data_IF_861615133839
#
_entry.id   IF_861615133839
#
_cell.length_a   1.000
_cell.length_b   1.000
_cell.length_c   1.000
_cell.angle_alpha   90.00
_cell.angle_beta   90.00
_cell.angle_gamma   90.00
#
_symmetry.space_group_name_H-M   'P 1'
#
loop_
_entity.id
_entity.type
_entity.pdbx_description
1 polymer ?
#
# COMPACT_ATOMS: atom_id res chain seq x y z
N UNK A 1 -5.00 3.84 10.09
CA UNK A 1 -4.98 5.22 8.63
C UNK A 1 -4.47 4.43 7.64
N UNK A 2 -5.17 4.36 7.00
CA UNK A 2 -5.28 3.79 4.78
C UNK A 2 -4.63 4.50 4.19
N UNK A 3 -5.64 6.23 4.82
CA UNK A 3 -5.53 7.15 3.31
C UNK A 3 -4.94 8.01 4.47
N UNK A 4 -3.47 8.33 3.54
CA UNK A 4 -2.96 9.73 4.17
C UNK A 4 -3.09 11.29 4.24
N UNK A 5 -3.81 11.04 3.01
CA UNK A 5 -4.51 12.49 2.69
C UNK A 5 -5.69 12.45 3.39
N UNK A 6 -6.46 12.03 3.02
CA UNK A 6 -8.41 11.64 2.78
C UNK A 6 -8.35 11.56 4.51
N UNK A 7 -8.07 10.99 5.10
CA UNK A 7 -8.00 10.29 7.01
C UNK A 7 -7.29 11.38 7.50
N UNK A 8 -6.61 12.57 7.11
CA UNK A 8 -6.18 13.45 7.85
C UNK A 8 -6.64 14.21 8.30
N UNK A 9 -7.83 14.24 9.69
CA UNK A 9 -8.78 15.10 10.02
C UNK A 9 -8.39 15.76 11.13
N UNK A 10 -7.01 15.65 12.03
CA UNK A 10 -6.47 15.32 13.65
C UNK A 10 -5.22 16.12 12.89
N UNK A 11 -4.51 16.20 12.08
CA UNK A 11 -3.63 16.63 11.61
C UNK A 11 -2.22 15.71 12.50
N UNK A 12 -0.78 16.17 12.72
CA UNK A 12 0.08 15.42 13.65
C UNK A 12 0.60 14.36 13.11
N UNK A 13 1.99 14.16 13.12
CA UNK A 13 2.95 13.39 12.61
C UNK A 13 3.51 13.36 11.31
N UNK A 14 3.86 14.72 11.37
CA UNK A 14 4.24 15.26 10.28
C UNK A 14 5.08 14.55 8.88
N UNK A 15 6.33 13.92 10.04
CA UNK A 15 7.55 13.02 9.22
C UNK A 15 6.95 11.57 8.92
N UNK A 16 6.19 11.43 9.62
CA UNK A 16 5.68 10.36 8.90
C UNK A 16 4.77 10.42 7.63
N UNK A 17 3.48 11.38 7.76
CA UNK A 17 2.49 11.43 6.59
C UNK A 17 3.62 12.34 5.43
N UNK A 18 4.31 12.52 5.85
CA UNK A 18 5.09 13.24 4.53
C UNK A 18 6.31 11.85 3.89
N UNK A 19 7.04 11.27 4.72
CA UNK A 19 7.44 10.22 4.46
C UNK A 19 6.64 8.96 3.39
N UNK A 20 5.16 8.34 4.02
CA UNK A 20 4.27 7.66 3.47
C UNK A 20 3.44 8.53 1.90
N UNK A 21 3.99 9.89 2.43
CA UNK A 21 2.91 10.33 0.69
C UNK A 21 3.98 10.32 -0.07
N UNK A 22 5.48 10.49 0.17
CA UNK A 22 6.64 10.15 -0.68
C UNK A 22 6.44 8.86 -1.30
N UNK A 23 6.71 7.64 -0.16
CA UNK A 23 6.57 6.54 -0.82
C UNK A 23 5.71 6.45 -1.90
N UNK A 24 4.21 6.47 -1.46
CA UNK A 24 2.88 6.84 -2.61
C UNK A 24 3.47 6.93 -4.21
N UNK A 25 4.41 8.66 -3.88
CA UNK A 25 4.55 9.31 -5.38
C UNK A 25 5.86 8.51 -5.89
N UNK A 26 7.02 7.37 -5.18
CA UNK A 26 7.73 7.04 -5.62
C UNK A 26 7.22 6.06 -6.59
N UNK A 27 6.48 5.03 -5.60
CA UNK A 27 6.06 3.80 -6.36
C UNK A 27 5.23 4.05 -7.92
N UNK A 28 4.44 5.36 -7.56
CA UNK A 28 3.63 5.85 -8.90
C UNK A 28 4.64 6.09 -9.91
N UNK A 29 5.93 6.86 -9.83
CA UNK A 29 7.05 7.13 -10.34
C UNK A 29 7.68 5.92 -11.21
N UNK A 30 8.01 5.41 -10.25
CA UNK A 30 8.57 3.93 -10.72
C UNK A 30 7.69 3.21 -11.83
N UNK A 31 6.20 2.84 -11.41
CA UNK A 31 5.69 2.16 -11.88
C UNK A 31 5.38 2.88 -13.43
N UNK A 32 5.20 4.06 -13.98
CA UNK A 32 5.30 4.75 -15.19
C UNK A 32 6.93 4.65 -15.51
N UNK A 33 7.68 5.02 -14.93
CA UNK A 33 9.03 5.10 -15.20
C UNK A 33 9.13 3.26 -16.24
N UNK A 34 8.84 2.23 -15.86
CA UNK A 34 9.54 0.72 -15.74
C UNK A 34 8.47 0.88 -17.43
N UNK A 35 6.70 1.05 -17.11
CA UNK A 35 6.03 0.98 -18.42
C UNK A 35 7.00 1.49 -19.64
N UNK A 36 7.26 2.83 -19.36
CA UNK A 36 7.91 3.54 -20.38
C UNK A 36 8.77 3.04 -20.98
N UNK A 37 9.79 2.32 -20.25
CA UNK A 37 10.61 1.65 -21.00
C UNK A 37 10.66 0.28 -21.02
N UNK A 38 9.16 -0.48 -21.36
CA UNK A 38 8.53 -1.20 -21.96
C UNK A 38 9.44 -2.44 -20.92
N UNK A 39 9.34 -2.69 -19.91
CA UNK A 39 9.96 -3.63 -18.85
C UNK A 39 8.40 -4.18 -18.19
N UNK A 40 8.80 -5.83 -18.34
CA UNK A 40 7.72 -6.38 -17.15
C UNK A 40 7.44 -6.14 -16.08
N UNK A 41 7.96 -5.13 -15.13
CA UNK A 41 8.43 -5.35 -13.50
C UNK A 41 6.88 -4.29 -13.32
N UNK A 42 6.26 -4.22 -12.86
CA UNK A 42 4.98 -3.53 -12.09
C UNK A 42 5.32 -3.01 -10.22
N UNK A 43 4.44 -2.58 -10.23
CA UNK A 43 5.26 -1.50 -8.97
C UNK A 43 3.46 -1.03 -7.96
N UNK A 44 3.59 -1.77 -7.06
CA UNK A 44 2.21 -1.19 -6.05
C UNK A 44 2.64 -1.12 -4.74
N UNK A 45 1.98 0.27 -4.05
CA UNK A 45 2.04 0.51 -2.86
C UNK A 45 0.98 -0.57 -1.84
N UNK A 46 0.90 -1.25 -0.70
CA UNK A 46 0.36 -1.87 0.16
C UNK A 46 0.64 -1.56 1.66
N UNK A 47 -0.77 -1.28 1.92
CA UNK A 47 -1.17 -1.13 3.40
C UNK A 47 -1.25 -2.15 3.80
N UNK A 48 -0.36 -2.64 5.27
CA UNK A 48 -0.11 -3.63 5.73
C UNK A 48 -1.19 -3.99 6.61
N UNK A 49 -2.16 -3.11 6.79
CA UNK A 49 -3.67 -3.01 8.22
C UNK A 49 -2.56 -2.52 9.76
N UNK A 50 -3.11 -1.92 10.22
CA UNK A 50 -2.99 -1.57 11.59
C UNK A 50 -2.45 -2.78 12.84
N UNK A 51 -1.32 -2.72 12.73
CA UNK A 51 -0.38 -4.18 13.21
C UNK A 51 0.10 -4.06 14.51
N UNK A 52 0.24 -5.13 15.59
CA UNK A 52 0.79 -4.95 16.81
C UNK A 52 2.28 -5.20 16.44
N UNK A 53 3.07 -3.71 16.15
CA UNK A 53 4.52 -4.20 15.85
C UNK A 53 5.17 -3.32 17.04
N UNK A 54 6.07 -3.30 17.61
CA UNK A 54 7.28 -2.21 18.12
C UNK A 54 6.94 -1.25 17.96
N UNK A 55 6.81 -0.67 16.67
CA UNK A 55 6.75 0.74 16.33
C UNK A 55 5.07 1.23 17.15
N UNK A 56 4.26 0.78 17.11
CA UNK A 56 3.41 0.71 18.09
C UNK A 56 2.97 0.61 19.58
N UNK A 57 4.12 0.11 19.81
CA UNK A 57 3.91 -0.34 21.09
C UNK A 57 3.40 -2.01 21.37
N UNK A 58 3.24 -2.44 20.23
CA UNK A 58 2.34 -3.98 20.20
C UNK A 58 0.68 -3.40 19.55
N UNK A 59 0.31 -2.15 19.65
CA UNK A 59 -0.83 -1.65 20.03
C UNK A 59 -1.56 -2.05 18.60
N UNK A 60 -2.45 -2.99 17.81
CA UNK A 60 -3.49 -3.18 16.83
C UNK A 60 -4.03 -3.84 16.48
N UNK A 61 -5.32 -2.71 15.76
CA UNK A 61 -6.17 -3.45 15.61
C UNK A 61 -6.55 -4.64 15.09
N UNK A 62 -5.88 -4.96 14.21
CA UNK A 62 -6.15 -6.04 13.09
C UNK A 62 -5.05 -7.04 13.14
N UNK A 63 -6.04 -8.45 13.29
CA UNK A 63 -5.34 -9.64 13.44
C UNK A 63 -4.21 -9.93 12.12
N UNK A 64 -2.57 -10.03 12.62
CA UNK A 64 -1.65 -9.93 12.14
C UNK A 64 -1.54 -11.22 10.93
N UNK A 65 -2.07 -12.05 11.90
CA UNK A 65 -1.82 -13.44 10.82
C UNK A 65 -3.04 -13.21 9.36
N UNK A 66 -4.55 -12.50 9.85
CA UNK A 66 -5.79 -12.62 8.64
C UNK A 66 -4.50 -11.32 7.53
N UNK A 67 -4.14 -10.54 8.14
CA UNK A 67 -3.53 -9.30 7.06
C UNK A 67 -2.24 -9.94 6.34
N UNK A 68 -1.50 -10.75 6.96
CA UNK A 68 -0.22 -11.29 6.32
C UNK A 68 -0.92 -12.22 5.60
N UNK A 69 -2.12 -12.94 5.44
CA UNK A 69 -2.62 -13.40 4.42
C UNK A 69 -3.04 -13.00 3.43
N UNK A 70 -3.81 -11.85 3.55
CA UNK A 70 -4.25 -10.75 2.64
C UNK A 70 -2.96 -10.46 1.99
N UNK A 71 -2.28 -10.31 2.22
CA UNK A 71 -1.24 -8.88 1.90
C UNK A 71 -0.67 -10.13 1.02
N UNK A 72 -0.29 -11.84 0.91
CA UNK A 72 0.17 -12.35 0.17
C UNK A 72 -0.82 -12.85 -0.75
N UNK A 73 -2.17 -13.01 -0.45
CA UNK A 73 -3.40 -13.08 -1.74
C UNK A 73 -3.26 -12.03 -2.47
N UNK A 74 -3.30 -10.54 -2.36
CA UNK A 74 -2.82 -9.40 -2.80
C UNK A 74 -2.03 -9.27 -3.68
N UNK A 75 -0.61 -10.06 -3.68
CA UNK A 75 0.62 -9.93 -4.30
C UNK A 75 0.43 -10.75 -5.05
N UNK A 76 0.31 -11.81 -4.96
CA UNK A 76 0.05 -13.46 -5.68
C UNK A 76 -0.59 -12.33 -6.91
N UNK A 77 -2.23 -12.16 -6.89
CA UNK A 77 -3.38 -11.81 -7.66
C UNK A 77 -2.86 -10.47 -8.98
N UNK A 78 -2.68 -9.41 -8.02
CA UNK A 78 -1.06 -8.40 -8.60
C UNK A 78 -0.54 -8.98 -9.91
N UNK A 79 -0.13 -10.09 -9.76
CA UNK A 79 0.91 -10.44 -10.50
C UNK A 79 0.53 -11.10 -11.34
N UNK A 80 -0.96 -11.63 -12.08
CA UNK A 80 -1.65 -12.56 -12.74
C UNK A 80 -2.58 -11.34 -13.38
N UNK A 81 -2.32 -11.49 -14.69
CA UNK A 81 -3.07 -11.21 -15.85
C UNK A 81 -4.66 -11.34 -15.55
N UNK A 82 -4.96 -12.38 -15.03
CA UNK A 82 -6.19 -12.44 -14.78
C UNK A 82 -6.95 -12.39 -13.68
N UNK A 83 -8.34 -11.01 -13.70
CA UNK A 83 -8.77 -10.89 -12.38
C UNK A 83 -8.44 -9.81 -11.61
N UNK A 84 -6.84 -9.45 -11.44
CA UNK A 84 -6.88 -7.98 -11.31
C UNK A 84 -7.46 -6.58 -11.66
N UNK A 85 -8.12 -6.13 -10.62
CA UNK A 85 -8.28 -4.56 -11.06
C UNK A 85 -7.60 -3.43 -10.04
N UNK A 86 -6.12 -4.36 -9.69
CA UNK A 86 -5.65 -3.23 -9.27
C UNK A 86 -4.53 -2.59 -9.96
N UNK A 87 -4.41 -1.05 -10.28
CA UNK A 87 -3.64 -0.61 -11.32
C UNK A 87 -2.12 -0.78 -10.94
N UNK A 88 -1.16 -0.78 -12.19
CA UNK A 88 -0.01 -0.56 -11.91
C UNK A 88 0.61 0.45 -11.33
N UNK A 89 1.31 0.85 -10.20
CA UNK A 89 1.60 2.23 -9.63
C UNK A 89 0.32 2.55 -8.39
N UNK A 90 -0.39 1.75 -8.01
CA UNK A 90 -1.49 1.87 -7.36
C UNK A 90 -1.22 1.56 -5.57
N UNK A 91 -2.41 2.11 -4.87
CA UNK A 91 -2.46 2.06 -3.60
C UNK A 91 -3.29 1.00 -2.94
N UNK A 92 -3.43 -0.03 -2.34
CA UNK A 92 -3.83 -0.69 -1.71
C UNK A 92 -4.13 -0.97 -0.36
N UNK A 93 -5.22 -1.69 -0.24
CA UNK A 93 -5.15 -2.15 1.72
C UNK A 93 -4.49 -3.62 1.47
N UNK A 94 -4.59 -4.25 2.85
CA UNK A 94 -3.51 -5.75 2.79
C UNK A 94 -4.81 -6.99 2.56
N UNK A 95 -6.10 -6.07 2.21
CA UNK A 95 -7.32 -6.81 1.82
C UNK A 95 -7.54 -7.04 0.47
N UNK A 96 -6.74 -6.31 -0.46
CA UNK A 96 -6.87 -5.65 -2.16
C UNK A 96 -7.67 -4.99 -2.44
N UNK A 97 -8.01 -4.40 -1.38
CA UNK A 97 -9.02 -2.93 -1.74
C UNK A 97 -8.27 -1.89 -2.25
N UNK A 98 -8.81 -0.52 -3.33
CA UNK A 98 -8.22 0.11 -3.76
C UNK A 98 -7.79 1.28 -2.99
N UNK A 99 -7.17 1.80 -2.33
CA UNK A 99 -6.76 3.03 -1.79
C UNK A 99 -7.03 4.75 -2.15
N UNK A 100 -7.32 5.59 -2.31
CA UNK A 100 -7.10 6.93 -2.62
C UNK A 100 -5.27 7.30 -2.17
N UNK A 101 -4.97 7.66 -2.76
CA UNK A 101 -3.57 8.50 -2.66
C UNK A 101 -3.44 9.88 -1.42
#
# INVERSE_FOLDING_TARGET
MANLLVDNVKGGNICYRLSKTAVNQLTKTVAVDLANMKSNVIALAIHPGYLPTKMNDYYGENDMAECISGIVKTIVSFGTAEGTTIPNGGYVDWNGDILAL
#
